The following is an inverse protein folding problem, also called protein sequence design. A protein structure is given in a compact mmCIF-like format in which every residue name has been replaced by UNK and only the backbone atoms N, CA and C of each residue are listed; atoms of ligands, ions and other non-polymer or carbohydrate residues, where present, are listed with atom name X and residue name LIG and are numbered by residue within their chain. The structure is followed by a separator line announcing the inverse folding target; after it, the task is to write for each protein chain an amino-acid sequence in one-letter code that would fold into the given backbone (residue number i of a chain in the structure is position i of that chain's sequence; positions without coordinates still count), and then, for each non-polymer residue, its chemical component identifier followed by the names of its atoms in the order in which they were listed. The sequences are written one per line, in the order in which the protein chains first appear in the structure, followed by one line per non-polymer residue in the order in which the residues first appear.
data_IF_257408821872
#
_entry.id   IF_257408821872
#
_cell.length_a   1.000
_cell.length_b   1.000
_cell.length_c   1.000
_cell.angle_alpha   90.00
_cell.angle_beta   90.00
_cell.angle_gamma   90.00
#
_symmetry.space_group_name_H-M   'P 1'
#
loop_
_entity.id
_entity.type
_entity.pdbx_description
1 polymer ?
#
# COMPACT_ATOMS: atom_id res chain seq x y z
N UNK A 1 9.52 -3.77 13.80
CA UNK A 1 10.59 -2.36 13.06
C UNK A 1 10.56 -1.34 12.34
N UNK A 2 10.31 -0.60 12.07
CA UNK A 2 10.35 0.45 10.75
C UNK A 2 11.21 -0.05 9.72
N UNK A 3 11.31 -0.51 8.67
CA UNK A 3 12.48 -1.18 7.99
C UNK A 3 12.16 -0.66 6.95
N UNK A 4 12.82 0.65 6.67
CA UNK A 4 13.64 1.92 5.45
C UNK A 4 13.20 0.77 3.89
N UNK A 5 14.33 -0.27 4.25
CA UNK A 5 14.31 -1.40 2.95
C UNK A 5 13.55 -1.99 2.19
N UNK A 6 12.31 -2.34 3.28
CA UNK A 6 10.95 -2.83 3.16
C UNK A 6 10.09 -1.38 2.16
N UNK A 7 9.60 -0.63 2.71
CA UNK A 7 9.39 0.27 2.68
C UNK A 7 9.46 1.09 0.96
N UNK A 8 10.95 1.10 0.63
CA UNK A 8 10.98 1.42 -0.57
C UNK A 8 10.69 0.21 -1.67
N UNK A 9 10.64 -1.16 -1.04
CA UNK A 9 10.35 -2.04 -2.19
C UNK A 9 9.12 -2.03 -2.25
N UNK A 10 8.31 -1.90 -1.37
CA UNK A 10 6.80 -1.27 -1.49
C UNK A 10 6.19 -0.39 -2.69
N UNK A 11 7.11 0.48 -2.44
CA UNK A 11 6.88 1.97 -3.37
C UNK A 11 7.47 1.14 -4.35
N UNK A 12 8.50 0.79 -4.97
CA UNK A 12 8.02 0.24 -5.98
C UNK A 12 7.67 -1.03 -6.69
N UNK A 13 7.20 -1.96 -6.14
CA UNK A 13 6.18 -3.02 -6.37
C UNK A 13 4.88 -2.14 -6.69
N UNK A 14 4.49 -1.24 -5.73
CA UNK A 14 3.48 -0.83 -5.95
C UNK A 14 3.18 0.27 -7.30
N UNK A 15 4.24 0.88 -7.96
CA UNK A 15 4.48 1.50 -8.76
C UNK A 15 4.29 0.83 -10.37
N UNK A 16 5.13 -0.02 -9.94
CA UNK A 16 4.85 -1.40 -10.87
C UNK A 16 3.81 -1.63 -11.37
N UNK A 17 2.97 -2.08 -10.19
CA UNK A 17 1.36 -2.47 -10.74
C UNK A 17 0.77 -1.62 -10.80
N UNK A 18 0.60 -0.39 -10.64
CA UNK A 18 -0.39 0.91 -11.10
C UNK A 18 0.49 0.98 -12.44
N UNK A 19 1.45 1.03 -12.69
CA UNK A 19 1.49 1.34 -14.14
C UNK A 19 1.07 0.10 -15.59
N UNK A 20 0.96 -1.16 -14.77
CA UNK A 20 -0.17 -1.96 -15.35
C UNK A 20 -0.97 -1.99 -15.07
N UNK A 21 -2.00 -1.71 -14.18
CA UNK A 21 -3.36 -1.19 -13.99
C UNK A 21 -3.87 -0.08 -14.59
N UNK A 22 -3.38 0.95 -14.51
CA UNK A 22 -3.47 2.64 -14.49
C UNK A 22 -2.18 3.31 -15.36
N UNK A 23 -2.48 3.60 -16.78
CA UNK A 23 -2.19 4.05 -17.73
C UNK A 23 -2.15 5.88 -17.36
N UNK A 24 -1.18 6.07 -16.37
CA UNK A 24 -1.19 7.72 -16.42
C UNK A 24 0.13 7.86 -16.55
N UNK A 25 0.84 9.53 -16.67
CA UNK A 25 2.04 9.94 -16.58
C UNK A 25 3.37 9.54 -15.27
N UNK A 26 4.16 8.49 -16.09
CA UNK A 26 4.85 8.16 -14.86
C UNK A 26 5.24 9.14 -13.71
N UNK A 27 5.48 9.80 -13.80
CA UNK A 27 6.10 11.12 -12.70
C UNK A 27 5.02 11.23 -11.77
N UNK A 28 3.76 11.34 -12.54
CA UNK A 28 2.57 11.64 -11.95
C UNK A 28 1.74 10.45 -11.14
N UNK A 29 2.47 9.33 -11.74
CA UNK A 29 1.76 8.11 -10.88
C UNK A 29 2.71 7.74 -9.73
N UNK A 30 4.23 8.18 -9.78
CA UNK A 30 5.42 8.06 -8.44
C UNK A 30 4.72 8.78 -7.19
N UNK A 31 4.79 9.88 -7.69
CA UNK A 31 4.34 10.76 -6.89
C UNK A 31 3.86 10.71 -5.99
N UNK A 32 2.07 10.32 -6.55
CA UNK A 32 1.16 9.19 -6.13
C UNK A 32 0.81 8.27 -5.40
N UNK A 33 1.80 7.16 -5.25
CA UNK A 33 2.16 6.06 -4.76
C UNK A 33 3.24 6.59 -3.41
N UNK A 34 4.09 7.04 -3.19
CA UNK A 34 4.96 7.67 -2.50
C UNK A 34 3.80 8.61 -1.60
N UNK A 35 3.14 8.93 -2.04
CA UNK A 35 2.33 10.16 -0.95
C UNK A 35 1.04 8.87 -0.65
N UNK A 36 0.80 8.11 -0.73
CA UNK A 36 0.05 7.09 -0.60
C UNK A 36 0.74 6.51 0.96
N UNK A 37 2.04 5.69 0.11
CA UNK A 37 2.40 5.14 1.23
C UNK A 37 3.03 5.85 2.27
N UNK A 38 3.46 7.13 1.92
CA UNK A 38 3.62 8.13 3.08
C UNK A 38 2.78 8.09 3.89
N UNK A 39 1.25 7.78 3.92
CA UNK A 39 0.08 8.33 4.88
C UNK A 39 -0.04 6.67 5.23
N UNK A 40 -0.32 6.06 4.46
CA UNK A 40 -0.47 4.40 5.00
C UNK A 40 0.44 3.99 5.47
N UNK A 41 1.76 3.70 6.00
CA UNK A 41 2.65 3.25 6.30
C UNK A 41 3.24 3.32 8.24
N UNK A 42 2.86 4.73 8.02
CA UNK A 42 3.11 5.47 9.25
C UNK A 42 1.61 5.47 10.12
N UNK A 43 0.35 5.09 9.44
CA UNK A 43 -0.87 5.14 10.06
C UNK A 43 -1.07 3.47 10.82
N UNK A 44 -0.57 2.69 9.44
CA UNK A 44 -0.84 1.39 9.86
C UNK A 44 0.25 0.83 11.24
N UNK A 45 1.56 1.64 11.26
CA UNK A 45 2.11 1.49 12.58
C UNK A 45 1.77 2.13 13.78
N UNK A 46 1.36 3.07 13.46
CA UNK A 46 0.54 3.68 14.54
C UNK A 46 -0.84 2.77 15.27
N UNK A 47 -1.60 2.71 14.37
CA UNK A 47 -3.10 1.74 14.61
C UNK A 47 -2.33 0.41 15.40
N UNK A 48 -1.42 -0.11 14.75
CA UNK A 48 -1.16 -1.31 15.56
C UNK A 48 -0.50 -1.21 17.10
N UNK A 49 0.30 -0.23 16.99
CA UNK A 49 0.91 0.19 18.31
C UNK A 49 0.17 0.38 19.59
N UNK A 50 -0.81 1.43 19.31
CA UNK A 50 -1.16 1.61 20.39
C UNK A 50 -2.47 1.58 20.15
N UNK A 51 -3.45 0.92 19.20
CA UNK A 51 -5.01 1.12 19.25
C UNK A 51 -5.73 -0.53 18.38
N UNK A 52 -5.13 -0.96 17.44
CA UNK A 52 -5.58 -2.10 17.10
C UNK A 52 -4.14 -3.31 17.10
N UNK A 53 -4.33 -4.09 18.07
CA UNK A 53 -2.73 -5.39 18.09
C UNK A 53 -3.28 -6.28 17.76
N UNK A 54 -4.30 -6.53 16.15
CA UNK A 54 -4.95 -7.21 15.38
C UNK A 54 -4.10 -7.19 14.08
N UNK A 55 -2.73 -7.14 13.02
CA UNK A 55 -2.57 -7.38 12.16
C UNK A 55 -3.85 -7.44 11.46
N UNK A 56 -4.64 -8.59 11.15
CA UNK A 56 -5.64 -8.42 10.22
C UNK A 56 -6.64 -6.89 10.47
N UNK A 57 -7.05 -6.35 11.44
CA UNK A 57 -7.79 -5.05 11.64
C UNK A 57 -7.04 -4.16 10.77
N UNK A 58 -5.80 -3.87 11.36
CA UNK A 58 -5.21 -3.20 10.50
C UNK A 58 -4.87 -3.23 9.38
N UNK A 59 -4.68 -4.01 8.24
CA UNK A 59 -4.81 -4.14 7.40
C UNK A 59 -5.94 -3.72 6.25
N UNK A 60 -7.29 -4.20 7.02
CA UNK A 60 -8.42 -3.65 6.54
C UNK A 60 -8.94 -2.41 6.96
N UNK A 61 -8.24 -1.41 7.74
CA UNK A 61 -7.89 -0.37 7.85
C UNK A 61 -7.39 0.23 6.69
N UNK A 62 -5.77 -0.13 6.59
CA UNK A 62 -5.06 0.09 5.57
C UNK A 62 -5.64 0.17 3.76
N UNK A 63 -6.18 -0.90 3.76
CA UNK A 63 -6.90 -1.37 2.63
C UNK A 63 -7.51 0.05 2.53
N UNK A 64 -8.51 0.16 3.30
CA UNK A 64 -9.86 1.37 3.10
C UNK A 64 -9.44 2.64 2.86
N UNK A 65 -8.39 3.05 3.67
CA UNK A 65 -7.77 4.34 3.51
C UNK A 65 -6.95 4.58 2.09
N UNK A 66 -6.65 3.31 2.18
CA UNK A 66 -5.10 3.41 0.95
C UNK A 66 -6.43 3.47 -0.83
N UNK A 67 -7.64 2.67 -0.63
CA UNK A 67 -8.59 2.63 -1.60
C UNK A 67 -9.89 3.81 -2.03
N UNK A 68 -8.92 4.90 -0.99
CA UNK A 68 -9.39 6.53 -0.78
C UNK A 68 -8.94 7.11 -1.91
N UNK A 69 -7.69 7.10 -0.76
CA UNK A 69 -6.48 7.69 -1.51
C UNK A 69 -6.12 7.42 -2.50
N UNK A 70 -6.23 6.11 -3.65
CA UNK A 70 -6.24 5.93 -5.29
C UNK A 70 -7.34 6.76 -5.36
N UNK A 71 -8.94 6.23 -5.38
CA UNK A 71 -9.57 6.92 -5.91
C UNK A 71 -9.63 8.40 -6.43
N UNK A 72 -8.67 9.17 -4.72
CA UNK A 72 -8.94 10.30 -5.18
C UNK A 72 -7.56 10.78 -5.96
N UNK A 73 -6.54 10.53 -5.81
CA UNK A 73 -5.62 11.32 -6.66
C UNK A 73 -5.91 10.00 -7.99
N UNK A 74 -5.99 8.91 -8.20
CA UNK A 74 -6.03 8.78 -9.29
C UNK A 74 -7.64 9.40 -10.28
N UNK A 75 -8.67 9.89 -9.74
CA UNK A 75 -9.94 10.01 -10.42
C UNK A 75 -10.52 8.45 -11.27
N UNK A 76 -10.61 7.65 -10.37
CA UNK A 76 -11.05 6.39 -11.15
C UNK A 76 -12.55 6.38 -9.60
N UNK A 77 -13.33 5.39 -10.49
CA UNK A 77 -14.47 4.84 -9.63
C UNK A 77 -13.86 4.03 -8.13
N UNK A 78 -14.78 4.79 -7.70
CA UNK A 78 -14.43 3.67 -6.26
C UNK A 78 -14.10 2.47 -6.37
N UNK A 79 -15.37 1.24 -7.12
CA UNK A 79 -14.95 0.23 -7.48
C UNK A 79 -13.52 -0.33 -7.94
N UNK A 80 -12.99 0.38 -8.75
CA UNK A 80 -12.03 -0.06 -9.42
C UNK A 80 -10.71 0.19 -8.16
N UNK A 81 -11.02 1.54 -7.52
CA UNK A 81 -9.61 1.86 -6.41
C UNK A 81 -9.87 1.02 -5.15
N UNK A 82 -10.90 0.07 -4.76
CA UNK A 82 -10.53 -0.76 -4.00
C UNK A 82 -10.37 -2.31 -4.36
N UNK A 83 -11.37 -2.51 -5.70
CA UNK A 83 -9.92 -3.64 -6.31
C UNK A 83 -8.44 -3.54 -6.42
N UNK A 84 -8.06 -2.78 -6.97
CA UNK A 84 -6.54 -1.86 -7.27
C UNK A 84 -5.91 -1.88 -5.64
N UNK A 85 -6.30 -1.45 -4.75
CA UNK A 85 -6.08 -1.81 -3.59
C UNK A 85 -5.60 -2.56 -2.75
N UNK A 86 -6.75 -3.36 -2.58
CA UNK A 86 -6.75 -4.59 -2.52
C UNK A 86 -5.85 -5.77 -2.93
N UNK A 87 -5.40 -5.48 -4.57
CA UNK A 87 -4.22 -6.29 -5.14
C UNK A 87 -3.12 -5.68 -4.63
N UNK A 88 -3.00 -4.65 -4.63
CA UNK A 88 -1.46 -3.92 -4.08
C UNK A 88 -1.27 -4.13 -3.05
N UNK A 89 -2.33 -4.36 -1.64
CA UNK A 89 -1.81 -4.85 -0.33
C UNK A 89 -1.89 -6.35 -0.29
N UNK A 90 -2.29 -7.04 -1.10
CA UNK A 90 -2.35 -8.32 -1.13
C UNK A 90 -0.76 -9.20 -1.53
N UNK A 91 -0.31 -8.05 -2.70
CA UNK A 91 0.86 -8.34 -3.44
C UNK A 91 1.93 -8.10 -2.36
N UNK A 92 1.41 -6.63 -1.92
CA UNK A 92 2.96 -6.05 -0.72
C UNK A 92 2.99 -6.49 0.38
N UNK A 93 2.06 -7.55 0.96
CA UNK A 93 1.77 -8.09 2.43
C UNK A 93 2.47 -9.66 2.33
N UNK A 94 2.04 -10.51 0.85
CA UNK A 94 2.68 -11.67 0.75
C UNK A 94 4.56 -11.62 0.17
N UNK A 95 4.85 -10.29 -0.04
CA UNK A 95 6.08 -10.64 -0.95
C UNK A 95 6.71 -10.02 1.16
N UNK A 96 6.30 -9.38 1.69
CA UNK A 96 6.42 -9.01 3.64
C UNK A 96 6.82 -10.18 4.06
N UNK A 97 5.65 -11.09 3.76
CA UNK A 97 5.48 -12.41 4.67
C UNK A 97 6.93 -13.48 3.85
N UNK A 98 7.33 -13.43 2.47
CA UNK A 98 7.99 -14.43 2.12
C UNK A 98 9.21 -14.15 2.51
N UNK A 99 9.88 -12.66 2.34
CA UNK A 99 11.13 -12.03 2.71
C UNK A 99 11.46 -12.55 4.32
N UNK A 100 10.40 -12.31 5.49
CA UNK A 100 10.57 -12.67 6.44
C UNK A 100 10.66 -14.53 6.87
N UNK A 101 9.99 -14.91 6.00
CA UNK A 101 10.17 -16.82 6.03
C UNK A 101 11.68 -16.87 5.04
N UNK A 102 12.28 -15.89 4.40
CA UNK A 102 13.87 -16.56 3.66
C UNK A 102 14.35 -16.28 4.93
N UNK A 103 14.53 -15.22 5.84
CA UNK A 103 15.85 -14.17 6.65
C UNK A 103 15.56 -14.89 8.25
N UNK A 104 14.41 -16.28 7.99
CA UNK A 104 14.34 -16.81 9.33
C UNK A 104 15.24 -17.79 9.53
#
# INVERSE_FOLDING_TARGET
MPNLFLFFLTIALEFILIQFMIKIPLKKSLLYIILINCITWPLANFLYIYFIKNWFMVELMVFTGEGFLIKKLFEIKYTRAFIISFILNAITALTGYLIHLITI
#
